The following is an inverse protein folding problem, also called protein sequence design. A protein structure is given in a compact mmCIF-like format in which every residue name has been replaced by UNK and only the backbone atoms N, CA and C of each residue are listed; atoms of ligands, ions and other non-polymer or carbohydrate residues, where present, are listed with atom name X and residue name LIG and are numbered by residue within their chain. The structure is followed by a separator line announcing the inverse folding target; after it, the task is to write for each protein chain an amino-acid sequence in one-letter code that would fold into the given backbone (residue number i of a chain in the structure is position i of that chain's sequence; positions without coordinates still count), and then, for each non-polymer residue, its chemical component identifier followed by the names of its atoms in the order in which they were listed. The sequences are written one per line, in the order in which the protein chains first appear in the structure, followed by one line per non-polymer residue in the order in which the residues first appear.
data_IF_346780529601
#
_entry.id   IF_346780529601
#
_cell.length_a   1.000
_cell.length_b   1.000
_cell.length_c   1.000
_cell.angle_alpha   90.00
_cell.angle_beta   90.00
_cell.angle_gamma   90.00
#
_symmetry.space_group_name_H-M   'P 1'
#
loop_
_entity.id
_entity.type
_entity.pdbx_description
1 polymer ?
#
# COMPACT_ATOMS: atom_id res chain seq x y z
N UNK A 1 32.18 4.60 -24.60
CA UNK A 1 31.12 4.53 -23.00
C UNK A 1 29.76 4.45 -23.28
N UNK A 2 29.05 3.97 -22.95
CA UNK A 2 27.62 3.95 -22.98
C UNK A 2 27.46 5.11 -21.65
N UNK A 3 26.76 6.26 -22.02
CA UNK A 3 26.13 6.89 -20.87
C UNK A 3 25.00 6.45 -20.38
N UNK A 4 25.55 6.00 -19.43
CA UNK A 4 23.98 5.55 -18.54
C UNK A 4 23.18 6.97 -17.88
N UNK A 5 22.67 7.30 -18.82
CA UNK A 5 21.78 8.49 -18.48
C UNK A 5 20.09 7.88 -17.71
N UNK A 6 19.82 9.07 -16.56
CA UNK A 6 18.12 8.72 -16.39
C UNK A 6 17.70 8.26 -17.02
N UNK A 7 16.98 8.02 -18.25
CA UNK A 7 16.16 7.35 -19.41
C UNK A 7 16.47 5.83 -19.47
N UNK A 8 18.25 5.78 -19.83
CA UNK A 8 18.61 4.71 -20.16
C UNK A 8 18.38 3.94 -18.56
N UNK A 9 18.91 4.37 -17.20
CA UNK A 9 17.92 3.08 -16.03
C UNK A 9 16.73 3.45 -16.16
N UNK A 10 15.97 4.22 -16.36
CA UNK A 10 14.12 4.06 -16.19
C UNK A 10 13.67 2.61 -17.34
N UNK A 11 13.88 3.01 -18.17
CA UNK A 11 14.02 1.93 -19.19
C UNK A 11 14.70 0.19 -19.15
N UNK A 12 15.84 0.57 -17.99
CA UNK A 12 16.83 -0.84 -17.84
C UNK A 12 15.70 -1.17 -16.69
N UNK A 13 14.96 -0.22 -15.80
CA UNK A 13 14.44 -1.08 -15.01
C UNK A 13 12.50 -1.08 -14.52
N UNK A 14 12.19 -0.92 -16.41
CA UNK A 14 10.94 -0.48 -16.08
C UNK A 14 10.65 -2.03 -16.55
N UNK A 15 10.54 -2.64 -16.02
CA UNK A 15 10.02 -4.66 -16.17
C UNK A 15 8.93 -4.95 -15.27
N UNK A 16 8.19 -5.01 -16.21
CA UNK A 16 6.32 -5.03 -14.49
C UNK A 16 7.02 -6.46 -14.53
N UNK A 17 7.88 -7.46 -14.62
CA UNK A 17 8.62 -8.46 -13.88
C UNK A 17 9.48 -7.80 -12.51
N UNK A 18 8.86 -7.91 -11.48
CA UNK A 18 9.88 -7.60 -10.40
C UNK A 18 10.93 -8.78 -10.22
N UNK A 19 10.93 -9.67 -10.47
CA UNK A 19 12.20 -10.98 -10.60
C UNK A 19 13.22 -10.19 -11.46
N UNK A 20 13.13 -10.11 -12.75
CA UNK A 20 13.93 -9.42 -13.74
C UNK A 20 14.56 -8.01 -13.28
N UNK A 21 13.25 -7.36 -12.77
CA UNK A 21 13.90 -6.06 -12.05
C UNK A 21 14.99 -5.98 -11.02
N UNK A 22 15.02 -6.84 -10.04
CA UNK A 22 15.92 -7.45 -9.26
C UNK A 22 17.24 -8.13 -9.62
N UNK A 23 17.35 -8.54 -10.81
CA UNK A 23 18.15 -9.01 -11.42
C UNK A 23 19.16 -8.04 -12.08
N UNK A 24 18.30 -7.12 -12.59
CA UNK A 24 18.67 -5.75 -13.47
C UNK A 24 19.68 -5.24 -12.28
N UNK A 25 18.96 -4.77 -11.27
CA UNK A 25 19.23 -4.01 -10.04
C UNK A 25 20.52 -4.63 -9.41
N UNK A 26 20.88 -5.82 -9.11
CA UNK A 26 22.17 -6.49 -8.99
C UNK A 26 22.86 -6.26 -9.91
N UNK A 27 22.77 -6.42 -11.44
CA UNK A 27 23.89 -6.23 -12.57
C UNK A 27 24.82 -4.85 -12.91
N UNK A 28 23.31 -4.19 -12.27
CA UNK A 28 24.15 -2.56 -11.96
C UNK A 28 24.79 -1.90 -10.95
N UNK A 29 24.58 -2.55 -9.83
CA UNK A 29 25.19 -2.32 -8.90
C UNK A 29 26.55 -2.44 -8.44
N UNK A 30 26.33 -4.31 -8.74
CA UNK A 30 28.18 -5.18 -9.09
C UNK A 30 28.54 -4.26 -10.33
N UNK A 31 28.36 -3.76 -11.35
CA UNK A 31 29.09 -3.17 -12.82
C UNK A 31 29.33 -1.66 -11.59
N UNK A 32 28.57 -1.07 -11.34
CA UNK A 32 28.96 0.35 -10.68
C UNK A 32 29.94 0.05 -9.51
N UNK A 33 30.22 -0.68 -8.92
CA UNK A 33 31.00 -1.06 -7.56
C UNK A 33 32.46 -1.23 -8.58
N UNK A 34 32.62 -1.71 -9.66
CA UNK A 34 33.81 -2.11 -10.57
C UNK A 34 34.12 -0.82 -11.03
N UNK A 35 33.36 0.43 -11.49
CA UNK A 35 33.72 1.26 -11.89
C UNK A 35 34.19 2.62 -11.38
N UNK A 36 34.80 3.13 -11.82
CA UNK A 36 36.11 4.86 -11.12
C UNK A 36 34.93 5.61 -11.35
N UNK A 37 33.64 5.16 -12.26
CA UNK A 37 32.68 6.32 -11.51
C UNK A 37 31.58 6.00 -10.61
N UNK A 38 31.75 5.34 -9.60
CA UNK A 38 31.24 4.87 -8.85
C UNK A 38 29.91 5.96 -8.62
N UNK A 39 30.82 7.14 -7.78
CA UNK A 39 29.79 7.69 -6.51
C UNK A 39 28.89 8.53 -7.70
N UNK A 40 29.24 8.68 -9.22
CA UNK A 40 28.53 9.51 -10.31
C UNK A 40 27.18 8.58 -10.76
N UNK A 41 27.34 7.04 -10.43
CA UNK A 41 26.35 6.21 -11.00
C UNK A 41 25.50 6.13 -10.11
N UNK A 42 26.34 5.95 -8.44
CA UNK A 42 24.61 6.32 -7.38
C UNK A 42 24.12 7.46 -7.42
N UNK A 43 24.90 8.72 -7.97
CA UNK A 43 23.74 9.67 -7.71
C UNK A 43 22.78 9.59 -8.97
N UNK A 44 23.31 9.35 -9.90
CA UNK A 44 22.02 9.03 -11.24
C UNK A 44 21.07 8.31 -10.69
N UNK A 45 21.27 7.21 -10.08
CA UNK A 45 20.53 6.33 -9.45
C UNK A 45 19.68 7.08 -8.41
N UNK A 46 19.64 7.60 -7.25
CA UNK A 46 18.99 8.38 -6.18
C UNK A 46 18.21 9.70 -7.25
N UNK A 47 18.95 10.47 -8.52
CA UNK A 47 18.48 11.41 -9.09
C UNK A 47 16.94 10.47 -9.91
N UNK A 48 16.99 9.79 -9.89
CA UNK A 48 16.17 8.49 -10.44
C UNK A 48 14.84 8.09 -9.67
N UNK A 49 15.81 7.91 -8.86
CA UNK A 49 14.21 7.06 -7.64
C UNK A 49 13.80 8.79 -6.74
N UNK A 50 14.30 10.15 -6.62
CA UNK A 50 13.66 11.18 -6.17
C UNK A 50 12.63 11.66 -7.60
N UNK A 51 12.91 11.37 -8.61
CA UNK A 51 12.00 11.81 -9.97
C UNK A 51 10.84 11.03 -9.71
N UNK A 52 10.82 9.76 -9.34
CA UNK A 52 9.61 8.45 -9.50
C UNK A 52 8.72 9.16 -8.05
N UNK A 53 9.23 9.42 -7.22
CA UNK A 53 8.97 10.11 -5.57
C UNK A 53 7.54 11.59 -6.15
N UNK A 54 8.65 12.11 -7.09
CA UNK A 54 8.07 13.43 -7.29
C UNK A 54 6.69 13.19 -8.45
N UNK A 55 6.45 12.04 -9.25
CA UNK A 55 5.74 11.71 -10.24
C UNK A 55 4.23 11.63 -9.19
N UNK A 56 5.03 10.98 -8.18
CA UNK A 56 3.47 10.55 -7.50
C UNK A 56 2.64 11.69 -6.73
N UNK A 57 3.76 12.68 -6.47
CA UNK A 57 2.82 13.76 -5.91
C UNK A 57 2.44 14.99 -6.85
N UNK A 58 2.18 14.49 -8.04
CA UNK A 58 2.16 15.06 -9.07
C UNK A 58 0.44 15.06 -9.63
N UNK A 59 -0.40 15.90 -9.37
CA UNK A 59 -2.01 15.76 -9.67
C UNK A 59 -2.32 16.56 -10.47
N UNK A 60 -3.32 16.76 -11.77
CA UNK A 60 -3.83 17.67 -12.61
C UNK A 60 -5.28 17.98 -11.83
N UNK A 61 -5.56 19.32 -11.82
CA UNK A 61 -6.69 19.51 -10.93
C UNK A 61 -8.34 18.95 -11.69
N UNK A 62 -8.88 18.23 -10.92
CA UNK A 62 -10.40 17.12 -11.72
C UNK A 62 -9.96 16.25 -11.64
N UNK A 63 -8.68 15.33 -10.93
CA UNK A 63 -7.86 13.93 -10.88
C UNK A 63 -8.46 13.84 -9.71
N UNK A 64 -8.86 12.32 -9.23
CA UNK A 64 -9.06 11.78 -8.08
C UNK A 64 -7.83 12.11 -7.17
N UNK A 65 -8.39 11.94 -5.85
CA UNK A 65 -6.91 12.38 -4.97
C UNK A 65 -6.26 10.77 -4.53
N UNK A 66 -6.27 10.01 -5.70
CA UNK A 66 -5.40 8.74 -5.33
C UNK A 66 -4.55 8.16 -6.63
N UNK A 67 -4.09 7.78 -7.17
CA UNK A 67 -3.15 7.24 -8.15
C UNK A 67 -3.36 5.40 -7.62
N UNK A 68 -3.57 5.22 -9.12
CA UNK A 68 -3.11 3.43 -9.48
C UNK A 68 -2.34 3.04 -10.14
N UNK A 69 -1.47 2.42 -9.80
CA UNK A 69 -0.01 1.99 -10.56
C UNK A 69 -0.24 0.35 -10.92
N UNK A 70 0.05 0.29 -11.93
CA UNK A 70 0.02 -1.34 -12.64
C UNK A 70 1.64 -1.66 -13.52
N UNK A 71 1.89 -2.71 -13.54
CA UNK A 71 3.13 -3.82 -14.84
C UNK A 71 4.09 -2.60 -13.99
N UNK A 72 4.79 -2.40 -14.93
CA UNK A 72 6.10 -1.66 -14.89
C UNK A 72 6.23 -0.81 -14.18
N UNK A 73 5.17 0.31 -14.04
CA UNK A 73 4.98 1.31 -13.36
C UNK A 73 5.11 1.35 -11.84
N UNK A 74 4.20 -0.10 -11.75
CA UNK A 74 3.95 -0.72 -9.73
C UNK A 74 5.20 -1.09 -9.60
N UNK A 75 5.93 -1.88 -10.33
CA UNK A 75 7.40 -1.76 -10.31
C UNK A 75 8.34 -1.11 -9.80
N UNK A 76 8.28 0.04 -10.78
CA UNK A 76 9.01 1.00 -10.41
C UNK A 76 9.10 1.81 -8.93
N UNK A 77 8.02 1.76 -8.21
CA UNK A 77 7.45 2.42 -7.05
C UNK A 77 7.90 1.59 -6.13
N UNK A 78 7.59 0.53 -6.22
CA UNK A 78 8.41 -0.71 -5.39
C UNK A 78 9.64 -0.73 -5.14
N UNK A 79 10.66 -0.85 -6.80
CA UNK A 79 11.86 -0.63 -6.21
C UNK A 79 12.14 0.80 -5.88
N UNK A 80 11.41 1.64 -6.07
CA UNK A 80 11.88 3.27 -5.50
C UNK A 80 11.60 3.30 -3.95
N UNK A 81 10.35 2.75 -3.46
CA UNK A 81 10.10 2.69 -1.94
C UNK A 81 10.81 1.59 -1.07
N UNK A 82 11.48 0.78 -1.56
CA UNK A 82 13.03 0.32 -1.01
C UNK A 82 14.02 0.12 -1.65
N UNK A 83 14.07 1.14 -2.08
CA UNK A 83 15.44 1.23 -2.71
C UNK A 83 16.40 1.85 -1.07
N UNK A 84 17.67 1.22 -0.85
CA UNK A 84 18.33 1.45 0.53
C UNK A 84 18.32 3.16 0.47
N UNK A 85 18.46 3.89 2.05
CA UNK A 85 18.89 5.07 2.25
C UNK A 85 20.09 5.08 1.88
N UNK A 86 21.10 6.20 0.99
CA UNK A 86 22.11 6.87 0.74
C UNK A 86 22.82 7.11 1.70
N UNK A 87 24.22 5.83 1.53
CA UNK A 87 25.14 6.38 2.81
C UNK A 87 26.56 6.44 1.77
N UNK A 88 27.68 5.80 2.26
CA UNK A 88 28.76 5.44 1.48
C UNK A 88 28.51 4.92 -0.19
N UNK A 89 29.09 5.38 -0.81
CA UNK A 89 29.03 4.59 -2.16
C UNK A 89 28.95 3.45 -2.69
N UNK A 90 30.01 2.70 -1.47
CA UNK A 90 30.65 1.59 -1.57
C UNK A 90 29.32 0.38 -0.85
N UNK A 91 29.05 0.75 0.46
CA UNK A 91 27.88 0.27 1.35
C UNK A 91 26.65 0.51 0.74
N UNK A 92 25.92 1.61 -0.05
CA UNK A 92 25.02 1.34 -1.14
C UNK A 92 25.09 1.21 -2.28
N UNK A 93 25.76 0.76 -2.81
CA UNK A 93 25.82 -0.43 -4.09
C UNK A 93 25.67 -1.90 -3.66
N UNK A 94 26.38 -2.27 -2.10
CA UNK A 94 26.15 -3.38 -1.59
C UNK A 94 25.13 -4.09 -1.36
N UNK A 95 24.20 -2.62 -0.68
CA UNK A 95 22.75 -2.80 -0.06
C UNK A 95 21.92 -2.78 -1.81
N UNK A 96 22.18 -1.89 -2.63
CA UNK A 96 21.22 -2.16 -3.79
C UNK A 96 21.35 -3.72 -4.62
N UNK A 97 22.53 -4.16 -4.31
CA UNK A 97 22.82 -5.38 -4.95
C UNK A 97 22.23 -6.63 -4.27
N UNK A 98 22.39 -6.20 -2.42
CA UNK A 98 21.21 -6.99 -1.91
C UNK A 98 19.79 -7.32 -2.25
N UNK A 99 19.40 -5.92 -2.58
CA UNK A 99 18.03 -5.96 -2.94
C UNK A 99 17.57 -6.56 -4.05
N UNK A 100 18.70 -6.13 -4.83
CA UNK A 100 18.35 -6.83 -6.43
C UNK A 100 18.11 -8.45 -6.23
N UNK A 101 18.86 -9.26 -5.48
CA UNK A 101 18.83 -10.61 -5.11
C UNK A 101 17.58 -10.62 -4.11
N UNK A 102 17.64 -10.40 -3.53
CA UNK A 102 16.32 -10.31 -2.57
C UNK A 102 15.02 -10.40 -3.64
N UNK A 103 14.62 -9.79 -3.93
CA UNK A 103 13.43 -9.33 -5.29
C UNK A 103 13.81 -10.26 -5.90
N UNK A 104 14.42 -11.01 -6.56
CA UNK A 104 14.73 -12.11 -7.50
C UNK A 104 14.74 -13.38 -7.36
N UNK A 105 14.75 -13.87 -6.26
CA UNK A 105 13.95 -14.83 -4.95
C UNK A 105 12.75 -14.93 -4.30
N UNK A 106 12.57 -13.31 -4.19
CA UNK A 106 10.66 -13.64 -3.11
C UNK A 106 9.79 -13.54 -4.14
N UNK A 107 10.07 -13.03 -5.09
CA UNK A 107 9.07 -12.51 -6.33
C UNK A 107 8.69 -14.19 -6.89
N UNK A 108 7.78 -14.32 -7.16
CA UNK A 108 7.18 -15.66 -8.26
C UNK A 108 6.04 -15.42 -9.12
N UNK A 109 5.74 -15.82 -10.10
CA UNK A 109 4.65 -15.91 -10.96
C UNK A 109 3.72 -15.54 -10.02
N UNK A 110 2.41 -14.99 -10.77
CA UNK A 110 1.29 -14.74 -10.08
C UNK A 110 0.73 -15.87 -9.79
N UNK A 111 -0.43 -16.21 -8.65
CA UNK A 111 -0.98 -17.36 -7.96
C UNK A 111 -1.81 -16.47 -7.35
N UNK A 112 -3.40 -16.90 -8.48
CA UNK A 112 -4.42 -16.05 -7.90
C UNK A 112 -4.80 -14.82 -8.48
N UNK A 113 -5.53 -13.68 -7.77
CA UNK A 113 -6.79 -13.01 -8.18
C UNK A 113 -6.01 -11.86 -7.75
N UNK A 114 -5.84 -10.42 -8.23
CA UNK A 114 -5.63 -9.22 -7.51
C UNK A 114 -6.79 -8.29 -7.42
N UNK A 115 -6.81 -7.30 -6.71
CA UNK A 115 -7.88 -6.43 -7.02
C UNK A 115 -7.72 -5.72 -8.25
N UNK A 116 -8.59 -5.43 -8.83
CA UNK A 116 -9.27 -5.13 -10.47
C UNK A 116 -8.77 -3.43 -9.60
N UNK A 117 -8.33 -2.47 -10.97
CA UNK A 117 -8.20 -0.92 -11.08
C UNK A 117 -9.48 -0.21 -10.70
N UNK A 118 -11.07 -1.01 -11.96
CA UNK A 118 -11.30 -0.58 -11.56
C UNK A 118 -12.43 -0.95 -10.36
N UNK A 119 -12.07 -1.84 -9.68
CA UNK A 119 -12.77 -1.91 -8.24
C UNK A 119 -12.41 -0.79 -7.19
N UNK A 120 -10.95 -0.81 -7.25
CA UNK A 120 -10.66 0.59 -6.59
C UNK A 120 -11.08 1.67 -6.57
N UNK A 121 -11.22 1.93 -7.87
CA UNK A 121 -11.75 3.24 -8.70
C UNK A 121 -13.39 3.36 -7.89
N UNK A 122 -14.44 2.21 -8.09
CA UNK A 122 -15.64 2.15 -7.63
C UNK A 122 -15.78 2.25 -5.65
N UNK A 123 -14.58 1.18 -5.34
CA UNK A 123 -14.53 1.63 -3.86
C UNK A 123 -14.69 2.78 -2.91
N UNK A 124 -12.83 3.24 -4.11
CA UNK A 124 -12.88 5.08 -3.75
C UNK A 124 -14.01 6.06 -3.82
N UNK A 125 -14.67 5.58 -4.80
CA UNK A 125 -15.40 6.55 -4.92
C UNK A 125 -17.20 6.61 -3.99
N UNK A 126 -17.36 5.17 -4.05
CA UNK A 126 -18.32 5.46 -2.42
C UNK A 126 -17.79 5.61 -1.38
N UNK A 127 -16.43 5.26 -1.24
CA UNK A 127 -16.34 5.45 0.23
C UNK A 127 -15.87 7.28 0.09
N UNK A 128 -15.57 7.86 -0.83
CA UNK A 128 -15.59 9.17 -0.73
C UNK A 128 -16.62 9.70 -0.35
N UNK A 129 -17.47 9.29 -1.23
CA UNK A 129 -19.23 9.74 -1.04
C UNK A 129 -20.35 9.69 0.28
N UNK A 130 -19.65 8.20 0.78
CA UNK A 130 -20.25 8.32 2.01
C UNK A 130 -19.82 8.67 3.24
N UNK A 131 -18.62 8.81 3.16
CA UNK A 131 -17.91 8.91 4.70
C UNK A 131 -16.23 10.39 4.35
N UNK A 132 -16.21 10.48 2.95
CA UNK A 132 -14.93 11.82 2.74
C UNK A 132 -13.85 10.98 2.85
N UNK A 133 -13.44 10.36 2.27
CA UNK A 133 -12.52 9.09 2.90
C UNK A 133 -10.82 9.74 2.89
N UNK A 134 -11.17 10.56 1.33
CA UNK A 134 -10.01 11.54 0.94
C UNK A 134 -9.37 12.40 2.12
N UNK A 135 -10.45 13.40 2.65
CA UNK A 135 -10.53 14.30 3.11
C UNK A 135 -9.54 13.98 4.78
N UNK A 136 -10.33 13.38 5.48
CA UNK A 136 -10.43 12.56 6.63
C UNK A 136 -9.16 11.90 7.35
N UNK A 137 -8.88 10.98 6.31
CA UNK A 137 -8.08 9.75 6.49
C UNK A 137 -7.15 10.00 6.07
N UNK A 138 -6.64 10.36 4.83
CA UNK A 138 -5.47 10.69 3.90
C UNK A 138 -5.05 12.03 4.30
N UNK A 139 -5.83 13.13 4.42
CA UNK A 139 -5.23 14.22 4.58
C UNK A 139 -4.57 15.19 3.62
N UNK A 140 -3.39 14.95 3.90
CA UNK A 140 -2.44 16.05 3.57
C UNK A 140 -1.67 14.69 2.28
N UNK A 141 -1.77 13.32 2.89
CA UNK A 141 -1.48 12.09 2.42
C UNK A 141 -1.92 11.58 0.94
N UNK A 142 -0.97 11.55 -0.08
CA UNK A 142 -1.59 11.04 -1.38
C UNK A 142 -1.80 9.70 -1.15
N UNK A 143 -3.12 8.65 -1.09
CA UNK A 143 -2.57 7.50 -1.08
C UNK A 143 -2.23 7.26 -2.71
N UNK A 144 -1.28 6.30 -2.86
CA UNK A 144 -0.92 5.32 -4.44
C UNK A 144 -1.17 3.88 -4.01
N UNK A 145 -2.24 3.82 -4.87
CA UNK A 145 -2.22 1.77 -4.99
C UNK A 145 -1.69 1.10 -5.79
N UNK A 146 -0.60 0.45 -5.68
CA UNK A 146 0.14 0.16 -6.05
C UNK A 146 -0.41 -1.85 -6.13
N UNK A 147 -0.39 -1.68 -7.63
CA UNK A 147 -0.79 -3.32 -8.33
C UNK A 147 0.60 -4.09 -8.71
N UNK A 148 0.85 -4.73 -8.13
CA UNK A 148 2.08 -5.75 -8.28
C UNK A 148 1.63 -7.15 -9.42
N UNK A 149 2.63 -7.12 -10.22
CA UNK A 149 2.26 -8.30 -11.28
C UNK A 149 2.43 -9.72 -10.75
N UNK A 150 3.04 -10.15 -9.60
CA UNK A 150 3.91 -10.58 -9.40
C UNK A 150 3.52 -11.46 -7.70
N UNK A 151 3.36 -12.48 -7.42
CA UNK A 151 3.06 -13.20 -5.99
C UNK A 151 4.39 -12.59 -5.27
N UNK A 152 4.62 -12.50 -3.52
CA UNK A 152 5.41 -12.51 -3.00
C UNK A 152 5.42 -13.99 -1.83
N UNK A 153 6.92 -14.58 -1.50
CA UNK A 153 6.41 -15.72 -0.40
C UNK A 153 6.43 -15.34 0.57
N UNK A 154 6.52 -14.42 1.10
CA UNK A 154 5.87 -13.38 2.94
C UNK A 154 5.56 -12.74 2.54
N UNK A 155 5.60 -11.37 1.97
CA UNK A 155 4.48 -10.61 1.98
C UNK A 155 3.13 -10.93 1.44
N UNK A 156 2.22 -10.32 2.31
CA UNK A 156 0.88 -10.16 1.71
C UNK A 156 0.36 -8.32 1.65
N UNK A 157 -0.77 -8.22 1.05
CA UNK A 157 -1.12 -6.72 1.26
C UNK A 157 -1.14 -6.39 2.48
N UNK A 158 -0.45 -5.04 2.28
CA UNK A 158 0.17 -4.03 3.12
C UNK A 158 0.29 -2.71 2.44
N UNK A 159 0.41 -1.70 3.40
CA UNK A 159 0.38 -0.59 3.39
C UNK A 159 1.79 0.37 4.29
N UNK A 160 2.38 1.37 3.47
CA UNK A 160 3.85 2.34 4.49
C UNK A 160 3.07 3.56 4.28
N UNK A 161 3.71 4.56 4.86
CA UNK A 161 3.84 5.97 4.46
C UNK A 161 5.44 6.63 3.91
N UNK A 162 5.25 6.78 3.28
CA UNK A 162 6.50 7.15 2.18
C UNK A 162 6.49 8.63 2.45
N UNK A 163 7.64 8.83 3.86
CA UNK A 163 8.04 10.50 3.66
C UNK A 163 9.19 10.94 2.87
N UNK A 164 8.89 11.94 1.94
CA UNK A 164 10.07 12.75 1.73
C UNK A 164 10.33 14.22 2.58
N UNK A 165 11.17 14.99 1.60
CA UNK A 165 11.56 16.24 2.74
C UNK A 165 10.16 17.33 2.25
N UNK A 166 9.73 17.09 0.97
CA UNK A 166 8.37 18.24 0.87
C UNK A 166 7.18 17.63 1.38
N UNK A 167 7.03 16.46 1.07
CA UNK A 167 5.74 15.43 1.40
C UNK A 167 5.69 13.99 1.85
N UNK A 168 4.83 13.34 2.14
CA UNK A 168 4.23 12.30 2.79
C UNK A 168 2.99 11.34 1.44
N UNK A 169 2.93 10.35 1.34
CA UNK A 169 1.80 9.59 0.52
C UNK A 169 1.90 8.21 1.22
N UNK A 170 0.68 7.86 1.02
CA UNK A 170 0.62 6.32 1.80
C UNK A 170 0.20 5.28 0.66
N UNK A 171 1.60 4.36 0.34
CA UNK A 171 1.38 3.95 -1.05
C UNK A 171 0.69 1.79 -0.19
N UNK A 172 0.09 1.93 -1.21
CA UNK A 172 -0.82 0.60 -0.75
C UNK A 172 -0.42 -0.79 -1.30
N UNK A 173 0.03 -1.87 -0.98
CA UNK A 173 0.87 -2.68 -2.13
C UNK A 173 -0.41 -3.79 -2.37
N UNK A 174 -0.86 -4.10 -3.59
CA UNK A 174 -1.61 -5.41 -3.73
C UNK A 174 -0.58 -6.29 -4.18
N UNK A 175 -0.63 -7.56 -3.85
CA UNK A 175 -0.18 -9.10 -4.61
C UNK A 175 -1.23 -9.48 -4.93
N UNK A 176 -1.05 -10.26 -6.43
CA UNK A 176 -2.07 -11.56 -6.14
C UNK A 176 -1.65 -12.74 -5.34
N UNK A 177 -2.71 -13.26 -4.36
CA UNK A 177 -2.73 -14.29 -3.62
C UNK A 177 -3.34 -15.55 -3.81
N UNK A 178 -2.68 -16.77 -3.96
CA UNK A 178 -2.99 -18.14 -3.94
C UNK A 178 -4.53 -18.04 -3.58
N UNK A 179 -5.37 -19.24 -4.32
CA UNK A 179 -6.95 -18.94 -4.64
C UNK A 179 -7.10 -19.84 -2.98
N UNK A 180 -8.34 -18.85 -2.25
CA UNK A 180 -8.78 -19.53 -1.09
C UNK A 180 -8.65 -18.95 0.08
N UNK A 181 -7.94 -17.85 -0.01
CA UNK A 181 -7.62 -16.72 1.49
C UNK A 181 -8.55 -15.65 1.75
N UNK A 182 -8.69 -14.98 0.34
CA UNK A 182 -9.74 -14.16 0.85
C UNK A 182 -10.44 -12.96 -0.50
N UNK A 183 -11.61 -12.74 -0.87
CA UNK A 183 -11.90 -12.04 -1.96
C UNK A 183 -11.15 -10.87 -2.18
N UNK A 184 -10.31 -10.51 -3.02
CA UNK A 184 -9.49 -9.05 -3.74
C UNK A 184 -10.44 -8.12 -3.07
N UNK A 185 -11.32 -7.77 -3.47
CA UNK A 185 -11.98 -6.56 -2.49
C UNK A 185 -12.16 -6.38 -1.01
N UNK A 186 -12.46 -7.49 -0.34
CA UNK A 186 -12.11 -7.71 0.97
C UNK A 186 -11.34 -6.81 1.36
N UNK A 187 -9.88 -7.81 1.19
CA UNK A 187 -8.53 -7.22 1.14
C UNK A 187 -8.30 -6.19 1.03
N UNK A 188 -8.61 -4.82 0.05
CA UNK A 188 -9.69 -3.95 -0.38
C UNK A 188 -9.57 -3.03 0.79
N UNK A 189 -10.77 -3.44 0.97
CA UNK A 189 -11.60 -2.66 2.41
C UNK A 189 -10.56 -2.71 3.80
N UNK A 190 -9.82 -4.54 3.99
CA UNK A 190 -9.21 -4.51 5.19
C UNK A 190 -7.93 -3.72 5.30
N UNK A 191 -7.38 -3.12 4.11
CA UNK A 191 -5.85 -2.19 3.79
C UNK A 191 -6.31 -1.21 4.31
N UNK A 192 -8.02 -0.28 3.84
CA UNK A 192 -8.30 1.06 4.06
C UNK A 192 -8.88 1.18 5.33
N UNK A 193 -9.40 0.03 6.28
CA UNK A 193 -10.10 -0.43 7.68
C UNK A 193 -8.76 -0.45 8.95
N UNK A 194 -7.22 -0.96 8.33
CA UNK A 194 -6.33 -0.85 8.72
C UNK A 194 -6.04 0.60 9.19
N UNK A 195 -5.89 1.51 7.66
CA UNK A 195 -5.34 3.15 7.84
C UNK A 195 -6.31 3.75 8.28
N UNK A 196 -7.71 3.29 8.44
CA UNK A 196 -8.43 4.34 9.37
C UNK A 196 -8.39 3.92 10.31
N UNK A 197 -8.30 2.74 11.28
CA UNK A 197 -7.75 2.30 12.58
C UNK A 197 -6.64 3.01 13.24
N UNK A 198 -5.23 3.06 12.47
CA UNK A 198 -4.47 3.97 12.68
C UNK A 198 -4.73 5.71 13.01
N UNK A 199 -5.16 6.06 11.78
CA UNK A 199 -5.90 7.39 12.33
C UNK A 199 -6.71 7.82 13.31
N UNK A 200 -7.85 7.08 13.77
CA UNK A 200 -8.64 7.06 14.91
C UNK A 200 -7.90 6.72 15.74
N UNK A 201 -6.55 5.85 16.09
CA UNK A 201 -6.07 5.81 17.59
C UNK A 201 -5.01 6.94 17.16
N UNK A 202 -4.21 7.87 15.92
CA UNK A 202 -3.50 8.72 16.43
C UNK A 202 -4.39 10.17 16.73
N UNK A 203 -5.83 10.25 16.18
CA UNK A 203 -6.45 11.30 16.69
C UNK A 203 -7.67 10.70 17.48
N UNK A 204 -7.77 11.74 18.92
CA UNK A 204 -8.61 11.54 20.01
C UNK A 204 -8.66 10.50 20.65
N UNK A 205 -8.44 9.93 21.78
CA UNK A 205 -7.94 8.83 22.44
C UNK A 205 -9.64 8.21 22.97
N UNK A 206 -10.82 8.96 23.37
CA UNK A 206 -12.04 8.53 23.72
C UNK A 206 -12.84 7.93 22.40
N UNK A 207 -12.98 8.03 21.29
CA UNK A 207 -13.58 8.35 20.24
C UNK A 207 -13.60 6.46 19.30
N UNK A 208 -11.85 6.07 19.36
CA UNK A 208 -11.56 4.79 19.06
C UNK A 208 -11.95 4.03 19.97
N UNK A 209 -12.11 4.37 21.13
CA UNK A 209 -12.28 3.55 22.20
C UNK A 209 -14.14 3.40 22.11
N UNK A 210 -15.15 3.89 21.68
CA UNK A 210 -16.17 3.73 21.30
C UNK A 210 -16.38 2.56 20.14
N UNK A 211 -15.53 3.00 18.99
CA UNK A 211 -15.82 2.04 17.96
C UNK A 211 -14.93 0.53 18.41
N UNK A 212 -13.66 0.57 19.03
CA UNK A 212 -13.09 -0.59 19.36
C UNK A 212 -14.12 -1.54 20.17
N UNK A 213 -14.36 -0.48 21.34
CA UNK A 213 -15.34 -1.50 22.47
C UNK A 213 -16.95 -2.12 21.85
N UNK A 214 -17.24 -0.99 20.50
CA UNK A 214 -18.62 -1.49 19.67
C UNK A 214 -18.01 -3.11 19.26
N UNK A 215 -17.36 -3.20 18.37
CA UNK A 215 -16.37 -3.99 17.70
C UNK A 215 -15.94 -5.32 18.55
N UNK A 216 -15.60 -5.35 19.91
CA UNK A 216 -15.35 -5.75 20.84
C UNK A 216 -16.54 -6.43 21.38
N UNK A 217 -18.00 -5.97 21.73
CA UNK A 217 -18.94 -6.39 22.28
C UNK A 217 -19.43 -7.19 21.63
N UNK A 218 -19.27 -7.59 19.84
CA UNK A 218 -19.82 -8.27 19.47
C UNK A 218 -19.16 -9.83 18.55
N UNK A 219 -18.13 -8.98 18.89
CA UNK A 219 -16.70 -10.67 18.72
C UNK A 219 -16.51 -11.26 19.64
N UNK A 220 -17.38 -11.13 20.61
CA UNK A 220 -17.24 -11.48 22.42
C UNK A 220 -16.25 -10.75 23.21
N UNK A 221 -16.56 -11.49 24.21
CA UNK A 221 -15.58 -10.76 25.43
C UNK A 221 -14.20 -11.45 25.85
N UNK A 222 -14.23 -12.32 24.91
CA UNK A 222 -12.54 -13.72 24.65
C UNK A 222 -11.40 -12.60 23.55
N UNK A 223 -12.49 -11.50 22.99
CA UNK A 223 -11.46 -10.61 22.69
C UNK A 223 -10.57 -9.81 23.70
N UNK A 224 -10.44 -9.12 24.53
CA UNK A 224 -9.77 -8.92 25.36
C UNK A 224 -8.68 -9.98 25.84
N UNK A 225 -9.21 -11.68 26.08
CA UNK A 225 -8.42 -12.53 26.05
C UNK A 225 -6.98 -12.73 25.11
N UNK A 226 -7.32 -11.81 23.63
CA UNK A 226 -6.33 -12.22 22.96
C UNK A 226 -5.23 -11.15 22.84
N UNK A 227 -4.00 -11.57 22.19
CA UNK A 227 -3.36 -10.83 21.97
C UNK A 227 -3.18 -9.56 21.13
N UNK A 228 -2.64 -8.17 21.96
CA UNK A 228 -2.97 -7.38 21.17
C UNK A 228 -2.86 -7.21 19.54
N UNK A 229 -1.52 -7.75 19.23
CA UNK A 229 -2.19 -8.61 17.52
C UNK A 229 -3.09 -9.24 16.71
N UNK A 230 -3.82 -10.01 17.60
CA UNK A 230 -5.26 -10.52 17.57
C UNK A 230 -6.07 -9.41 17.16
N UNK A 231 -6.50 -8.85 18.38
CA UNK A 231 -7.28 -7.71 18.60
C UNK A 231 -7.30 -6.86 17.93
N UNK A 232 -6.07 -6.01 17.82
CA UNK A 232 -6.02 -4.92 16.17
C UNK A 232 -6.47 -5.68 14.71
N UNK A 233 -6.38 -6.96 14.73
CA UNK A 233 -6.66 -7.95 13.46
C UNK A 233 -8.55 -7.91 13.40
N UNK A 234 -8.93 -8.25 14.80
CA UNK A 234 -10.86 -8.31 14.94
C UNK A 234 -10.84 -6.87 15.07
N UNK A 235 -10.43 -5.77 15.03
CA UNK A 235 -11.02 -4.17 15.30
C UNK A 235 -11.04 -4.12 13.79
N UNK A 236 -9.92 -4.10 13.31
CA UNK A 236 -9.70 -4.23 11.74
C UNK A 236 -10.91 -4.57 10.77
N UNK A 237 -10.85 -5.96 11.37
CA UNK A 237 -11.70 -6.68 10.68
C UNK A 237 -13.60 -5.95 10.67
N UNK A 238 -13.60 -5.24 11.81
CA UNK A 238 -15.28 -5.12 12.47
C UNK A 238 -15.10 -3.54 11.38
N UNK A 239 -14.10 -2.71 11.44
CA UNK A 239 -13.97 -1.40 10.70
C UNK A 239 -14.19 -1.62 9.26
N UNK A 240 -13.85 -2.97 8.95
CA UNK A 240 -13.71 -3.59 7.10
C UNK A 240 -15.32 -3.52 6.80
N UNK A 241 -15.74 -4.46 7.80
CA UNK A 241 -17.03 -4.90 7.62
C UNK A 241 -18.37 -3.04 7.78
N UNK A 242 -18.01 -2.88 8.50
CA UNK A 242 -18.74 -1.19 8.46
C UNK A 242 -18.42 -0.62 7.16
N UNK A 243 -17.09 -0.14 7.27
CA UNK A 243 -16.84 0.44 5.11
C UNK A 243 -17.60 -0.22 3.93
N UNK A 244 -17.41 -1.80 4.05
CA UNK A 244 -17.86 -2.39 3.53
C UNK A 244 -19.74 -2.38 2.91
N UNK A 245 -20.77 -2.04 4.42
CA UNK A 245 -21.98 -2.02 4.05
C UNK A 245 -22.61 -0.72 3.58
N UNK A 246 -23.27 -1.09 2.60
CA UNK A 246 -24.25 0.00 1.58
C UNK A 246 -23.28 0.12 0.63
N UNK A 247 -21.65 -0.81 0.18
CA UNK A 247 -21.30 -0.67 -0.71
C UNK A 247 -21.66 -1.65 -2.09
N UNK A 248 -21.52 -1.01 -3.00
CA UNK A 248 -21.57 -1.98 -4.46
C UNK A 248 -20.95 -3.19 -4.42
N UNK A 249 -20.47 -3.57 -2.90
CA UNK A 249 -19.70 -5.41 -2.74
C UNK A 249 -19.95 -5.53 -1.64
N UNK A 250 -21.36 -4.93 -1.13
CA UNK A 250 -21.58 -5.81 -0.06
C UNK A 250 -22.55 -6.85 -0.58
N UNK A 251 -22.33 -8.20 0.17
CA UNK A 251 -23.32 -8.97 -0.24
C UNK A 251 -25.01 -8.83 0.15
N UNK A 252 -25.89 -8.92 -0.58
CA UNK A 252 -27.04 -8.89 -0.34
C UNK A 252 -27.82 -10.06 0.66
N UNK A 253 -27.42 -11.07 0.64
CA UNK A 253 -27.33 -12.06 1.37
C UNK A 253 -27.69 -12.22 2.76
N UNK A 254 -27.29 -11.35 3.06
CA UNK A 254 -26.33 -11.24 4.86
C UNK A 254 -27.96 -11.41 5.72
N UNK A 255 -27.61 -12.28 6.77
CA UNK A 255 -28.66 -12.20 7.94
C UNK A 255 -29.13 -10.59 8.32
N UNK A 256 -30.42 -10.84 8.99
CA UNK A 256 -30.70 -8.90 9.50
C UNK A 256 -29.98 -8.58 10.29
N UNK A 257 -29.82 -9.19 11.13
CA UNK A 257 -28.93 -9.40 12.55
C UNK A 257 -27.17 -8.75 12.29
N UNK A 258 -27.12 -9.68 11.38
CA UNK A 258 -25.13 -9.07 10.56
C UNK A 258 -25.34 -7.67 9.56
N UNK A 259 -26.28 -7.70 9.00
CA UNK A 259 -26.77 -6.31 8.54
C UNK A 259 -27.36 -4.53 9.61
N UNK A 260 -27.95 -4.93 10.13
CA UNK A 260 -28.12 -4.34 11.69
C UNK A 260 -26.61 -3.95 11.83
N UNK A 261 -26.10 -4.57 12.51
CA UNK A 261 -24.41 -4.24 13.45
C UNK A 261 -23.56 -4.03 12.15
N UNK A 262 -23.09 -4.94 11.00
CA UNK A 262 -22.57 -3.73 10.36
C UNK A 262 -22.85 -2.02 10.04
N UNK A 263 -24.33 -1.60 9.69
CA UNK A 263 -24.95 -0.57 9.89
C UNK A 263 -24.76 0.35 11.07
N UNK A 264 -24.47 -0.36 12.22
CA UNK A 264 -24.22 0.58 13.38
C UNK A 264 -22.44 0.60 13.58
N UNK A 265 -21.63 0.24 13.36
CA UNK A 265 -20.28 0.38 12.68
C UNK A 265 -19.93 1.17 11.57
N UNK A 266 -20.92 1.35 10.46
CA UNK A 266 -20.64 2.40 9.46
C UNK A 266 -21.19 3.85 9.86
N UNK A 267 -22.05 3.68 11.06
CA UNK A 267 -22.45 4.76 11.60
C UNK A 267 -21.51 5.52 12.98
N UNK A 268 -20.66 4.67 13.44
CA UNK A 268 -20.01 4.87 14.43
C UNK A 268 -18.58 5.64 13.43
N UNK A 269 -18.28 4.77 12.73
CA UNK A 269 -17.18 5.22 11.47
C UNK A 269 -17.25 6.80 10.67
N UNK A 270 -18.36 6.65 10.28
CA UNK A 270 -18.93 8.31 9.85
C UNK A 270 -18.89 9.77 10.96
N UNK A 271 -19.41 8.83 12.20
CA UNK A 271 -19.27 9.86 13.66
C UNK A 271 -17.76 10.12 14.23
N UNK A 272 -17.43 9.55 14.09
CA UNK A 272 -15.63 9.25 14.70
C UNK A 272 -15.35 9.99 13.28
N UNK A 273 -15.12 10.22 11.87
CA UNK A 273 -14.89 10.68 10.90
C UNK A 273 -15.31 12.57 10.97
N UNK A 274 -16.71 12.84 11.21
CA UNK A 274 -17.09 14.02 10.91
C UNK A 274 -16.14 14.94 12.48
N UNK A 275 -15.69 14.11 12.76
CA UNK A 275 -15.24 15.00 14.40
C UNK A 275 -13.56 14.95 14.17
N UNK A 276 -13.30 14.79 12.77
CA UNK A 276 -11.78 14.67 12.37
C UNK A 276 -11.70 15.87 11.59
#
# INVERSE_FOLDING_TARGET
MAVIDRQTLAEGFSCGDLPECGKRVAAFAQMALDSVHRDMLVQIYYDWIIAIHKEDLIFNTGEPHYKIFSGGQAALRYLAHNSPARCGTVRTLRRLNDLGISMSREFYHAQGQQVEAANIRQAMGYLNEEFGLDKKIFDLHRPCFIRLGQSHTTEQDHWRIIQTDMSSSISIYFYPCCINIEEPIHRLFRQLAGICYNRFRSEKRDLSRSIEDEIKSWCCPEVDLLTERRQKEMIVEGICLGLIHGSPFEDGNLPNNVKTRRRRIKMLIQQTLHRL
#
